data_IF_355101764514
#
_entry.id   IF_355101764514
#
_cell.length_a   1.000
_cell.length_b   1.000
_cell.length_c   1.000
_cell.angle_alpha   90.00
_cell.angle_beta   90.00
_cell.angle_gamma   90.00
#
_symmetry.space_group_name_H-M   'P 1'
#
loop_
_entity.id
_entity.type
_entity.pdbx_description
1 polymer ?
#
# COMPACT_ATOMS: atom_id res chain seq x y z
N UNK A 1 -20.06 -6.87 2.52
CA UNK A 1 -18.75 -7.82 2.72
C UNK A 1 -17.93 -7.69 1.29
N UNK A 2 -18.49 -7.34 -0.20
CA UNK A 2 -17.75 -7.32 -1.09
C UNK A 2 -16.68 -6.01 -0.94
N UNK A 3 -17.16 -5.08 -0.25
CA UNK A 3 -15.98 -3.82 -0.92
C UNK A 3 -15.03 -4.13 0.18
N UNK A 4 -14.83 -4.47 1.21
CA UNK A 4 -13.58 -5.13 1.91
C UNK A 4 -13.08 -5.88 0.84
N UNK A 5 -13.00 -6.35 0.40
CA UNK A 5 -12.23 -7.10 -0.81
C UNK A 5 -11.46 -6.23 -1.42
N UNK A 6 -11.64 -5.17 -1.63
CA UNK A 6 -10.77 -4.24 -2.08
C UNK A 6 -9.54 -3.92 -0.75
N UNK A 7 -9.86 -3.68 0.29
CA UNK A 7 -9.00 -3.55 1.62
C UNK A 7 -7.65 -4.80 1.09
N UNK A 8 -8.18 -6.14 1.38
CA UNK A 8 -7.76 -7.37 0.56
C UNK A 8 -6.71 -7.01 -0.04
N UNK A 9 -6.82 -6.37 -1.04
CA UNK A 9 -5.72 -6.07 -2.66
C UNK A 9 -4.91 -5.21 -2.04
N UNK A 10 -5.09 -4.03 -1.56
CA UNK A 10 -4.21 -3.08 -1.08
C UNK A 10 -3.11 -4.02 0.72
N UNK A 11 -3.95 -4.45 1.26
CA UNK A 11 -2.75 -5.52 1.76
C UNK A 11 -2.10 -6.33 0.86
N UNK A 12 -2.41 -6.98 0.28
CA UNK A 12 -1.79 -8.00 -0.45
C UNK A 12 -0.69 -7.07 -1.39
N UNK A 13 -0.90 -6.12 -1.77
CA UNK A 13 -0.01 -5.73 -2.14
C UNK A 13 1.23 -4.99 -1.60
N UNK A 14 0.77 -4.40 -0.24
CA UNK A 14 2.09 -3.75 0.60
C UNK A 14 2.99 -5.20 1.18
N UNK A 15 2.46 -6.32 1.55
CA UNK A 15 3.06 -7.76 1.89
C UNK A 15 3.57 -7.94 0.38
N UNK A 16 3.32 -7.77 -0.60
CA UNK A 16 4.40 -8.03 -1.80
C UNK A 16 5.70 -6.67 -2.15
N UNK A 17 5.22 -5.68 -1.65
CA UNK A 17 6.13 -4.78 -1.49
C UNK A 17 7.09 -5.22 -0.32
N UNK A 18 6.94 -5.28 0.58
CA UNK A 18 8.04 -5.74 1.58
C UNK A 18 8.42 -7.00 1.88
N UNK A 19 7.84 -7.95 1.15
CA UNK A 19 8.39 -9.64 0.91
C UNK A 19 9.38 -9.25 -0.42
N UNK A 20 9.07 -8.25 -1.73
CA UNK A 20 10.28 -7.79 -2.50
C UNK A 20 11.28 -7.12 -1.51
N UNK A 21 11.02 -6.42 -0.93
CA UNK A 21 12.13 -4.95 -0.29
C UNK A 21 12.92 -5.80 0.27
N UNK A 22 12.21 -6.85 1.19
CA UNK A 22 13.39 -7.75 2.32
C UNK A 22 14.53 -8.41 1.25
N UNK A 23 14.10 -9.09 0.33
CA UNK A 23 14.67 -9.80 -0.59
C UNK A 23 15.84 -9.31 -1.54
N UNK A 24 15.23 -8.27 -1.91
CA UNK A 24 15.99 -7.37 -2.52
C UNK A 24 17.57 -6.64 -1.83
N UNK A 25 17.29 -6.73 -0.39
CA UNK A 25 17.97 -6.50 0.50
C UNK A 25 19.16 -8.04 1.31
N UNK A 26 18.67 -8.67 0.87
CA UNK A 26 19.65 -10.21 1.24
C UNK A 26 18.91 -10.27 2.05
N UNK A 27 17.37 -10.41 3.10
CA UNK A 27 17.01 -10.59 4.47
C UNK A 27 15.81 -11.73 3.65
N UNK A 28 16.38 -12.56 4.76
CA UNK A 28 15.42 -13.71 4.42
C UNK A 28 13.92 -13.38 4.85
N UNK A 29 13.37 -14.18 3.88
CA UNK A 29 11.88 -14.29 3.78
C UNK A 29 10.63 -15.17 4.64
N UNK A 30 11.19 -14.76 5.75
CA UNK A 30 10.62 -15.35 7.13
C UNK A 30 9.18 -14.46 7.60
N UNK A 31 8.50 -15.34 7.96
CA UNK A 31 6.91 -14.66 7.98
C UNK A 31 7.33 -13.76 9.43
N UNK A 32 7.66 -13.79 10.00
CA UNK A 32 8.49 -12.49 11.55
C UNK A 32 8.74 -11.09 10.97
N UNK A 33 9.99 -11.62 9.82
CA UNK A 33 10.30 -10.70 9.10
C UNK A 33 9.91 -9.48 8.25
N UNK A 34 8.61 -10.60 7.55
CA UNK A 34 7.70 -10.03 6.71
C UNK A 34 6.81 -9.00 7.57
N UNK A 35 6.23 -9.67 8.57
CA UNK A 35 5.46 -8.85 9.46
C UNK A 35 6.05 -7.91 9.84
N UNK A 36 7.30 -7.96 10.81
CA UNK A 36 8.57 -6.52 11.29
C UNK A 36 8.25 -5.54 10.51
N UNK A 37 8.86 -5.57 8.97
CA UNK A 37 8.60 -5.11 7.94
C UNK A 37 7.37 -4.05 7.68
N UNK A 38 6.34 -5.20 7.12
CA UNK A 38 4.95 -4.73 6.65
C UNK A 38 4.05 -4.18 7.57
N UNK A 39 4.10 -4.41 8.97
CA UNK A 39 3.21 -4.12 10.23
C UNK A 39 3.24 -1.97 10.10
N UNK A 40 4.17 -1.66 9.82
CA UNK A 40 4.13 0.04 9.91
C UNK A 40 3.19 0.52 8.68
N UNK A 41 3.38 -0.28 7.30
CA UNK A 41 2.54 -0.06 6.28
C UNK A 41 1.56 0.08 6.51
N UNK A 42 0.53 -1.11 6.85
CA UNK A 42 -0.22 -1.71 6.91
C UNK A 42 -1.23 -1.11 7.93
N UNK A 43 -0.32 -0.35 8.89
CA UNK A 43 -1.32 0.58 9.73
C UNK A 43 -1.69 1.54 9.32
N UNK A 44 -0.47 2.94 8.16
CA UNK A 44 -0.70 3.37 7.55
C UNK A 44 -1.60 3.14 6.47
N UNK A 45 -2.26 1.74 5.64
CA UNK A 45 -2.82 1.27 4.41
C UNK A 45 -4.49 1.56 5.60
N UNK A 46 -4.27 0.95 6.76
CA UNK A 46 -5.73 0.96 7.33
C UNK A 46 -6.23 2.52 7.88
N UNK A 47 -5.15 3.10 8.38
CA UNK A 47 -5.66 4.47 8.66
C UNK A 47 -6.29 5.36 6.83
N UNK A 48 -5.52 5.14 6.37
CA UNK A 48 -5.91 5.52 4.85
C UNK A 48 -7.10 4.95 4.65
N UNK A 49 -7.63 3.69 4.95
CA UNK A 49 -8.91 3.60 4.18
C UNK A 49 -9.66 4.28 4.94
N UNK A 50 -9.61 3.94 6.31
CA UNK A 50 -10.92 4.97 7.34
C UNK A 50 -10.92 6.34 6.94
N UNK A 51 -9.78 7.14 6.80
CA UNK A 51 -9.65 8.77 6.47
C UNK A 51 -10.21 8.62 4.88
N UNK A 52 -10.20 7.75 4.16
CA UNK A 52 -10.82 8.02 2.73
C UNK A 52 -12.06 7.79 2.84
N UNK A 53 -12.65 6.85 3.65
CA UNK A 53 -13.75 5.97 3.96
C UNK A 53 -13.89 5.53 2.41
N UNK A 54 -13.32 4.38 2.82
CA UNK A 54 -12.23 3.49 1.09
C UNK A 54 -13.90 2.60 1.19
N UNK A 55 -14.53 2.06 1.81
CA UNK A 55 -15.47 1.05 1.31
C UNK A 55 -16.95 2.31 0.79
N UNK A 56 -16.84 3.32 0.79
CA UNK A 56 -17.78 4.42 -0.06
C UNK A 56 -16.96 4.20 -1.94
N UNK A 57 -15.77 4.45 -2.13
CA UNK A 57 -15.80 4.32 -3.72
C UNK A 57 -13.89 3.40 -3.36
N UNK A 58 -14.00 2.20 -3.23
CA UNK A 58 -12.70 1.58 -2.73
C UNK A 58 -11.70 1.71 -3.94
N UNK A 59 -12.33 1.85 -5.56
CA UNK A 59 -11.77 1.71 -6.88
C UNK A 59 -10.96 2.78 -7.46
N UNK A 60 -11.73 3.94 -6.69
CA UNK A 60 -11.11 5.19 -7.35
C UNK A 60 -9.53 5.24 -6.83
N UNK A 61 -8.92 5.74 -7.99
CA UNK A 61 -7.29 6.14 -7.77
C UNK A 61 -7.28 7.56 -6.59
N UNK A 62 -8.39 8.72 -7.41
CA UNK A 62 -8.26 9.82 -6.05
C UNK A 62 -10.11 9.66 -6.09
N UNK A 63 -10.62 10.41 -4.31
CA UNK A 63 -9.12 10.47 -3.48
C UNK A 63 -8.58 8.96 -2.89
N UNK A 64 -9.48 8.06 -2.64
CA UNK A 64 -9.43 6.78 -2.04
C UNK A 64 -7.86 6.29 -2.27
N UNK A 65 -7.46 6.04 -3.34
CA UNK A 65 -6.22 6.03 -3.72
C UNK A 65 -4.87 6.37 -2.93
N UNK A 66 -4.95 8.05 -3.58
CA UNK A 66 -4.07 8.64 -3.10
C UNK A 66 -4.38 9.11 -1.12
N UNK A 67 -4.90 8.90 -1.06
CA UNK A 67 -5.37 8.98 0.48
C UNK A 67 -4.24 7.95 1.31
N UNK A 68 -5.01 6.84 0.53
CA UNK A 68 -4.43 5.72 1.43
C UNK A 68 -2.61 5.79 0.59
N UNK A 69 -2.62 5.90 0.01
CA UNK A 69 -0.73 5.55 -0.26
C UNK A 69 -0.19 6.86 0.55
N UNK A 70 -0.58 8.12 0.60
CA UNK A 70 -0.16 9.26 1.58
C UNK A 70 -0.09 8.46 2.79
N UNK A 71 -1.37 7.90 3.05
CA UNK A 71 -0.91 7.28 4.47
C UNK A 71 -0.30 6.45 4.55
N UNK A 72 0.01 5.20 4.20
CA UNK A 72 0.82 3.96 3.85
C UNK A 72 2.13 4.87 3.92
N UNK A 73 2.75 5.25 3.29
CA UNK A 73 3.99 5.97 3.16
C UNK A 73 4.94 7.30 4.50
N UNK A 74 3.60 7.76 4.91
CA UNK A 74 3.81 8.95 5.97
C UNK A 74 3.73 8.20 7.40
N UNK A 75 2.77 7.36 7.82
CA UNK A 75 2.57 6.57 8.80
C UNK A 75 3.38 5.37 8.76
N UNK A 76 4.04 5.16 7.73
CA UNK A 76 4.91 3.45 7.70
C UNK A 76 6.02 3.92 8.18
N UNK A 77 6.73 5.28 7.59
CA UNK A 77 7.97 6.16 7.42
C UNK A 77 7.84 6.64 9.14
N UNK A 78 7.02 6.96 9.57
CA UNK A 78 6.79 7.57 11.09
C UNK A 78 7.06 6.37 12.40
N UNK A 79 6.07 5.51 12.09
CA UNK A 79 5.94 3.91 12.69
C UNK A 79 7.49 3.32 12.54
N UNK A 80 8.08 3.36 11.70
CA UNK A 80 9.65 2.74 11.30
C UNK A 80 11.00 3.40 12.16
N UNK A 81 10.66 4.96 11.91
CA UNK A 81 11.70 5.69 12.95
C UNK A 81 11.52 5.73 14.50
N UNK A 82 10.39 5.53 14.89
CA UNK A 82 9.66 5.34 15.76
C UNK A 82 10.20 4.07 16.86
N UNK A 83 10.29 3.05 15.91
CA UNK A 83 10.41 1.45 16.23
C UNK A 83 12.36 1.20 16.35
N UNK A 84 12.66 2.19 15.79
CA UNK A 84 14.24 2.47 15.63
C UNK A 84 14.47 1.69 14.45
N UNK A 85 13.77 1.43 13.20
CA UNK A 85 14.08 1.09 12.13
C UNK A 85 14.71 1.92 11.36
N UNK A 86 15.20 1.70 10.25
CA UNK A 86 16.39 2.43 9.09
C UNK A 86 15.58 3.04 8.35
N UNK A 87 15.36 4.40 8.07
CA UNK A 87 14.37 5.50 7.61
C UNK A 87 15.70 6.58 6.51
N UNK A 88 16.31 5.69 5.39
CA UNK A 88 17.31 6.43 4.58
C UNK A 88 16.30 7.54 3.75
N UNK A 89 16.78 8.18 2.91
CA UNK A 89 16.56 9.05 2.24
C UNK A 89 15.86 8.22 0.82
N UNK A 90 16.68 7.38 0.12
CA UNK A 90 16.42 6.79 -0.63
C UNK A 90 15.27 5.73 -0.44
N UNK A 91 15.24 5.00 0.56
CA UNK A 91 14.22 4.05 1.19
C UNK A 91 12.94 4.60 1.65
N UNK A 92 13.05 5.96 1.60
CA UNK A 92 11.73 7.07 1.64
C UNK A 92 11.18 7.07 0.11
N UNK A 93 12.13 7.27 -1.24
CA UNK A 93 11.71 7.73 -2.14
C UNK A 93 11.33 6.34 -3.02
N UNK A 94 11.59 5.16 -2.79
CA UNK A 94 11.77 3.81 -3.49
C UNK A 94 10.26 3.06 -2.87
N UNK A 95 10.19 3.42 -1.82
CA UNK A 95 8.95 2.74 -0.87
C UNK A 95 7.65 3.63 -1.52
N UNK A 96 7.52 4.89 -1.80
CA UNK A 96 6.65 5.87 -1.88
C UNK A 96 6.36 5.31 -3.37
N UNK A 97 7.04 5.32 -4.28
CA UNK A 97 7.39 5.06 -5.71
C UNK A 97 6.54 3.50 -5.60
N UNK A 98 7.12 2.81 -4.87
CA UNK A 98 6.85 1.13 -5.12
C UNK A 98 5.53 1.22 -5.03
N UNK A 99 5.17 1.16 -3.57
CA UNK A 99 3.68 1.36 -3.37
C UNK A 99 2.85 1.94 -3.87
N UNK A 100 3.05 3.65 -4.67
CA UNK A 100 1.99 4.40 -5.62
C UNK A 100 1.71 3.46 -6.25
N UNK A 101 3.03 2.74 -7.25
CA UNK A 101 2.80 1.79 -8.24
C UNK A 101 1.58 0.61 -8.09
N UNK A 102 1.38 0.11 -7.08
CA UNK A 102 1.01 -0.92 -6.87
C UNK A 102 -0.45 -0.62 -6.06
N UNK A 103 -0.39 0.53 -5.33
CA UNK A 103 -1.82 1.16 -4.55
C UNK A 103 -2.64 1.22 -5.48
N UNK A 104 -1.87 2.33 -6.29
CA UNK A 104 -2.82 3.37 -7.46
C UNK A 104 -3.00 2.65 -9.02
N UNK A 105 -2.12 1.90 -8.82
CA UNK A 105 -2.03 1.25 -10.41
C UNK A 105 -3.01 0.12 -10.62
N UNK A 106 -3.28 -1.07 -9.50
CA UNK A 106 -4.48 -1.85 -9.80
C UNK A 106 -5.81 -0.81 -9.86
N UNK A 107 -6.48 0.12 -8.67
CA UNK A 107 -7.15 0.54 -8.76
C UNK A 107 -7.24 1.71 -10.26
N UNK A 108 -6.14 2.14 -10.61
CA UNK A 108 -6.19 2.81 -12.56
C UNK A 108 -6.43 1.37 -13.58
N UNK A 109 -6.00 0.33 -13.06
CA UNK A 109 -6.21 -1.12 -14.05
C UNK A 109 -7.76 -1.08 -14.08
N UNK A 110 -8.48 -1.23 -12.71
CA UNK A 110 -9.99 -1.29 -12.30
C UNK A 110 -11.03 -0.49 -12.92
N UNK A 111 -9.99 0.92 -13.52
CA UNK A 111 -10.77 2.05 -13.94
C UNK A 111 -11.04 2.35 -15.36
N UNK A 112 -9.91 1.89 -16.00
CA UNK A 112 -9.61 1.22 -17.44
C UNK A 112 -10.10 0.55 -18.15
N UNK A 113 -10.72 -0.51 -17.11
CA UNK A 113 -11.07 -1.91 -17.24
C UNK A 113 -12.59 -1.72 -17.56
N UNK A 114 -12.92 -1.01 -16.70
CA UNK A 114 -14.71 -0.87 -16.64
C UNK A 114 -14.96 0.48 -17.33
N UNK A 115 -14.00 1.50 -18.01
CA UNK A 115 -14.39 2.05 -18.73
C UNK A 115 -14.51 1.26 -20.24
N UNK A 116 -13.92 0.63 -20.69
CA UNK A 116 -13.49 -0.10 -21.86
C UNK A 116 -15.15 -0.85 -22.11
N UNK A 117 -15.11 -1.27 -21.21
CA UNK A 117 -16.80 -2.50 -20.90
C UNK A 117 -18.12 -1.61 -21.53
N UNK A 118 -18.00 -0.13 -20.86
CA UNK A 118 -19.20 0.43 -20.65
C UNK A 118 -18.98 1.28 -22.98
N UNK A 119 -18.36 0.85 -23.35
CA UNK A 119 -17.71 1.59 -24.98
C UNK A 119 -18.19 0.55 -25.91
N UNK A 120 -18.11 -0.79 -25.10
CA UNK A 120 -18.46 -1.93 -26.02
C UNK A 120 -19.66 -2.08 -26.12
#
# INVERSE_FOLDING_TARGET
>A
MRRLGWLGLDVVCVLVFCAVGRRSHDEGLNLTGIATTAWPFLTGTLIGWLLSRGWQRPTAVAPTGVVVWLSTVAVGMVLRKVSSAGVAASFVVVAATATALLLLGWRAGVGLALRRRSKV
#
